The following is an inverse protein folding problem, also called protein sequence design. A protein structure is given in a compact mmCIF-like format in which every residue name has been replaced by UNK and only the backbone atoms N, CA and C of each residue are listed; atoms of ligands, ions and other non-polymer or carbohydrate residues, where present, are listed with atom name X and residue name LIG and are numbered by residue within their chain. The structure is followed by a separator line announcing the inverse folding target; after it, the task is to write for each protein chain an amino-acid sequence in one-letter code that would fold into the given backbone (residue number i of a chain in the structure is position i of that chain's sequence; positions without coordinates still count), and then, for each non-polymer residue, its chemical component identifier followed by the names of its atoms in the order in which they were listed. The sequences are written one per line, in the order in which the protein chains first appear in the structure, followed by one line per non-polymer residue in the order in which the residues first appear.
data_IF_648251845912
#
_entry.id   IF_648251845912
#
_cell.length_a   1.000
_cell.length_b   1.000
_cell.length_c   1.000
_cell.angle_alpha   90.00
_cell.angle_beta   90.00
_cell.angle_gamma   90.00
#
_symmetry.space_group_name_H-M   'P 1'
#
loop_
_entity.id
_entity.type
_entity.pdbx_description
1 polymer ?
#
# COMPACT_ATOMS: atom_id res chain seq x y z
N UNK A 1 -35.28 -71.28 13.27
CA UNK A 1 -35.64 -70.66 14.48
C UNK A 1 -35.55 -68.72 13.82
N UNK A 2 -36.38 -68.36 13.45
CA UNK A 2 -36.15 -66.83 12.70
C UNK A 2 -36.21 -65.97 13.93
N UNK A 3 -35.41 -64.86 14.11
CA UNK A 3 -35.15 -64.22 15.43
C UNK A 3 -35.21 -63.07 14.75
N UNK A 4 -36.42 -61.98 14.67
CA UNK A 4 -36.61 -60.97 14.44
C UNK A 4 -35.49 -59.66 14.54
N UNK A 5 -35.85 -58.80 13.39
CA UNK A 5 -35.44 -57.43 13.51
C UNK A 5 -36.32 -56.61 14.24
N UNK A 6 -35.69 -55.33 14.82
CA UNK A 6 -36.44 -54.31 15.79
C UNK A 6 -35.74 -53.10 15.31
N UNK A 7 -36.39 -52.65 14.61
CA UNK A 7 -36.45 -51.19 14.51
C UNK A 7 -37.21 -50.37 15.15
N UNK A 8 -36.23 -49.08 15.83
CA UNK A 8 -37.02 -47.88 16.09
C UNK A 8 -36.80 -46.68 15.19
N UNK A 9 -37.54 -46.52 14.03
CA UNK A 9 -37.97 -44.97 13.76
C UNK A 9 -38.88 -44.28 15.00
N UNK A 10 -38.43 -42.89 14.59
CA UNK A 10 -39.31 -41.72 15.37
C UNK A 10 -38.43 -40.97 16.08
N UNK A 11 -38.62 -39.45 15.67
CA UNK A 11 -39.39 -38.86 15.17
C UNK A 11 -38.22 -37.09 14.49
N UNK A 12 -39.04 -36.87 13.68
CA UNK A 12 -38.85 -35.30 12.84
C UNK A 12 -39.00 -34.40 13.86
N UNK A 13 -38.17 -33.84 14.02
CA UNK A 13 -38.41 -31.93 14.49
C UNK A 13 -38.11 -31.02 13.65
N UNK A 14 -38.65 -30.74 12.84
CA UNK A 14 -37.91 -28.81 11.78
C UNK A 14 -38.06 -28.06 13.25
N UNK A 15 -36.76 -27.96 13.60
CA UNK A 15 -36.78 -26.15 14.19
C UNK A 15 -36.59 -25.36 13.63
N UNK A 16 -37.96 -24.84 13.26
CA UNK A 16 -38.08 -23.17 12.69
C UNK A 16 -37.45 -21.91 13.13
N UNK A 17 -35.99 -21.79 12.91
CA UNK A 17 -35.67 -20.36 12.86
C UNK A 17 -36.32 -19.10 12.19
N UNK A 18 -37.46 -18.62 12.75
CA UNK A 18 -37.47 -17.18 12.49
C UNK A 18 -36.04 -16.69 12.27
N UNK A 19 -35.51 -16.61 11.11
CA UNK A 19 -34.62 -15.26 10.86
C UNK A 19 -35.74 -13.96 10.59
N UNK A 20 -35.53 -13.37 12.14
CA UNK A 20 -36.09 -11.96 11.85
C UNK A 20 -34.55 -10.52 11.62
N UNK A 21 -35.20 -10.57 9.73
CA UNK A 21 -34.19 -8.88 9.24
C UNK A 21 -34.11 -8.02 9.98
N UNK A 22 -33.33 -7.42 10.73
CA UNK A 22 -33.45 -6.25 11.44
C UNK A 22 -33.21 -5.54 10.40
N UNK A 23 -33.95 -4.08 10.28
CA UNK A 23 -34.24 -3.06 8.85
C UNK A 23 -32.87 -2.56 8.86
N UNK A 24 -32.65 -2.20 7.11
CA UNK A 24 -32.01 -1.08 6.89
C UNK A 24 -31.93 -0.26 7.61
N UNK A 25 -31.22 0.56 8.38
CA UNK A 25 -31.33 2.29 8.45
C UNK A 25 -30.06 3.15 7.89
N UNK A 26 -30.39 3.41 7.03
CA UNK A 26 -29.87 4.71 6.31
C UNK A 26 -29.39 5.58 7.34
N UNK A 27 -28.30 5.68 7.39
CA UNK A 27 -27.51 7.12 8.35
C UNK A 27 -27.23 7.82 7.52
N UNK A 28 -28.27 8.83 6.11
CA UNK A 28 -27.14 9.69 5.60
C UNK A 28 -27.11 10.86 6.18
N UNK A 29 -26.03 10.66 6.97
CA UNK A 29 -25.20 11.51 7.15
C UNK A 29 -25.02 13.12 6.33
N UNK A 30 -25.08 13.94 5.82
CA UNK A 30 -24.18 15.05 5.15
C UNK A 30 -23.64 15.59 5.99
N UNK A 31 -22.21 15.93 6.47
CA UNK A 31 -21.64 16.48 7.01
C UNK A 31 -21.00 17.72 6.11
N UNK A 32 -21.70 18.50 5.80
CA UNK A 32 -21.77 20.17 5.30
C UNK A 32 -20.35 20.58 6.33
N UNK A 33 -18.87 20.34 6.12
CA UNK A 33 -18.18 21.42 6.00
C UNK A 33 -18.03 22.91 6.08
N UNK A 34 -18.57 23.96 7.18
CA UNK A 34 -18.69 24.80 6.94
C UNK A 34 -17.19 25.53 7.39
N UNK A 35 -16.56 26.01 6.09
CA UNK A 35 -15.28 26.51 6.49
C UNK A 35 -15.43 28.01 6.84
N UNK A 36 -14.92 28.22 8.59
CA UNK A 36 -15.45 29.77 9.29
C UNK A 36 -14.27 30.32 9.13
N UNK A 37 -13.59 30.95 7.75
CA UNK A 37 -12.26 32.16 8.06
C UNK A 37 -12.69 32.75 9.05
N UNK A 38 -11.83 33.44 10.13
CA UNK A 38 -11.66 34.68 10.75
C UNK A 38 -10.19 34.98 10.79
N UNK A 39 -9.40 35.97 11.12
CA UNK A 39 -8.33 36.74 10.63
C UNK A 39 -7.15 36.76 11.61
N UNK A 40 -5.82 36.93 11.60
CA UNK A 40 -4.27 36.85 12.10
C UNK A 40 -4.77 37.25 13.52
N UNK A 41 -3.79 37.08 14.27
CA UNK A 41 -2.53 38.11 14.06
C UNK A 41 -1.00 37.25 14.38
N UNK A 42 0.09 38.43 12.94
CA UNK A 42 1.38 38.41 13.42
C UNK A 42 1.90 37.14 14.19
N UNK A 43 3.14 36.53 13.53
CA UNK A 43 4.68 37.08 14.27
C UNK A 43 5.24 36.57 13.12
N UNK A 44 6.35 37.67 12.73
CA UNK A 44 7.96 37.77 12.41
C UNK A 44 8.50 36.18 12.03
N UNK A 45 8.62 36.03 10.97
CA UNK A 45 9.81 35.75 9.94
C UNK A 45 10.40 36.94 8.91
N UNK A 46 11.59 36.90 9.17
CA UNK A 46 12.20 37.94 8.15
C UNK A 46 12.57 37.92 7.07
N UNK A 47 12.39 38.78 5.94
CA UNK A 47 12.61 39.09 5.08
C UNK A 47 14.13 39.05 4.82
N UNK A 48 14.72 37.67 4.35
CA UNK A 48 15.65 37.85 3.38
C UNK A 48 15.99 38.08 2.33
N UNK A 49 15.37 39.02 1.90
CA UNK A 49 15.49 39.91 0.20
C UNK A 49 16.88 40.60 0.26
N UNK A 50 18.21 40.10 0.09
CA UNK A 50 19.14 40.53 -0.44
C UNK A 50 18.68 41.76 -1.00
N UNK A 51 19.55 42.97 -0.17
CA UNK A 51 19.52 44.57 -0.67
C UNK A 51 20.09 44.68 -2.03
N UNK A 52 20.13 45.47 -2.63
CA UNK A 52 21.36 45.54 -3.73
C UNK A 52 22.25 46.53 -2.80
N UNK A 53 22.91 46.15 -2.24
CA UNK A 53 24.28 46.89 -2.16
C UNK A 53 25.07 47.11 -3.78
N UNK A 54 24.40 47.70 -3.95
CA UNK A 54 25.14 48.33 -5.59
C UNK A 54 26.54 49.24 -4.64
N UNK A 55 27.57 48.47 -4.01
CA UNK A 55 28.89 49.23 -3.85
C UNK A 55 29.16 48.92 -5.78
N UNK A 56 29.33 49.70 -5.83
CA UNK A 56 29.87 50.01 -7.81
C UNK A 56 29.46 51.03 -8.34
N UNK A 57 28.65 51.65 -7.88
CA UNK A 57 28.19 52.88 -8.90
C UNK A 57 28.55 54.32 -8.65
N UNK A 58 29.94 54.26 -9.02
CA UNK A 58 30.85 55.27 -9.44
C UNK A 58 30.31 56.79 -9.86
N UNK A 59 30.11 57.93 -9.20
CA UNK A 59 29.38 59.14 -9.59
C UNK A 59 29.92 59.12 -10.81
N UNK A 60 28.12 59.70 -11.49
CA UNK A 60 28.72 60.14 -13.20
C UNK A 60 30.08 60.85 -13.44
N UNK A 61 30.37 61.97 -12.43
CA UNK A 61 31.45 63.00 -12.25
C UNK A 61 32.74 62.61 -12.05
N UNK A 62 33.14 61.05 -12.22
CA UNK A 62 34.01 60.25 -12.06
C UNK A 62 34.80 59.50 -13.03
N UNK A 63 34.21 59.57 -14.16
CA UNK A 63 34.69 58.83 -15.66
C UNK A 63 35.11 59.81 -16.41
N UNK A 64 36.39 59.88 -16.79
CA UNK A 64 36.55 60.78 -18.38
C UNK A 64 36.07 59.97 -19.13
N UNK A 65 34.90 60.40 -19.27
CA UNK A 65 34.43 60.13 -20.71
C UNK A 65 34.75 61.11 -21.89
N UNK A 66 36.29 60.81 -22.54
CA UNK A 66 36.64 61.11 -23.88
C UNK A 66 35.46 60.84 -24.62
N UNK A 67 34.58 61.82 -25.09
CA UNK A 67 33.80 61.89 -26.36
C UNK A 67 34.51 61.26 -27.49
N UNK A 68 33.75 59.88 -28.16
CA UNK A 68 34.76 59.34 -29.13
C UNK A 68 34.22 59.79 -30.41
N UNK A 69 35.03 60.07 -31.12
CA UNK A 69 34.80 60.70 -32.68
C UNK A 69 33.41 59.73 -33.09
N UNK A 70 32.37 60.61 -33.61
CA UNK A 70 31.23 59.25 -34.27
C UNK A 70 31.70 58.34 -35.46
N UNK A 71 32.70 58.82 -35.89
CA UNK A 71 32.95 57.96 -37.14
C UNK A 71 34.52 57.26 -36.50
N UNK A 72 34.86 56.52 -35.89
CA UNK A 72 35.60 55.45 -35.42
C UNK A 72 35.12 54.49 -34.51
N UNK A 73 33.51 54.48 -34.79
CA UNK A 73 32.40 53.06 -34.60
C UNK A 73 32.65 52.46 -35.72
N UNK A 74 33.80 51.49 -35.81
CA UNK A 74 33.14 50.09 -36.80
C UNK A 74 32.15 49.61 -36.55
N UNK A 75 31.57 49.87 -37.51
CA UNK A 75 29.95 49.03 -37.44
C UNK A 75 30.07 47.69 -38.39
N UNK A 76 30.67 46.64 -37.59
CA UNK A 76 30.62 45.23 -38.60
C UNK A 76 29.19 44.94 -38.84
N UNK A 77 28.94 45.61 -40.50
CA UNK A 77 28.15 45.18 -41.07
C UNK A 77 27.94 44.10 -42.12
N UNK A 78 27.60 42.36 -41.74
CA UNK A 78 26.69 41.64 -42.45
C UNK A 78 26.51 40.49 -41.29
N UNK A 79 25.49 39.84 -41.27
CA UNK A 79 24.92 38.84 -41.72
C UNK A 79 25.32 37.48 -40.47
N UNK A 80 24.46 37.08 -40.25
CA UNK A 80 23.65 35.27 -40.78
C UNK A 80 23.00 35.18 -39.58
N UNK A 81 21.41 35.25 -39.60
CA UNK A 81 20.37 34.44 -38.79
C UNK A 81 21.14 33.84 -37.19
N UNK A 82 21.04 34.12 -36.16
CA UNK A 82 21.37 33.35 -35.23
C UNK A 82 19.98 32.43 -34.96
N UNK A 83 19.97 31.60 -35.80
CA UNK A 83 19.07 30.43 -35.38
C UNK A 83 19.83 29.57 -34.37
N UNK A 84 19.46 30.13 -32.92
CA UNK A 84 19.75 29.41 -31.55
C UNK A 84 19.30 28.23 -32.28
N UNK A 85 20.03 27.04 -32.47
CA UNK A 85 19.51 25.58 -32.73
C UNK A 85 18.50 25.29 -31.60
N UNK A 86 17.76 24.86 -31.66
CA UNK A 86 16.32 24.47 -30.71
C UNK A 86 17.24 23.29 -29.07
N UNK A 87 17.16 23.86 -28.35
CA UNK A 87 18.22 23.14 -27.10
C UNK A 87 17.49 21.76 -27.35
N UNK A 88 18.19 21.28 -27.45
CA UNK A 88 18.51 19.81 -28.05
C UNK A 88 17.04 19.24 -27.16
N UNK A 89 15.82 18.95 -27.69
CA UNK A 89 14.57 18.66 -26.95
C UNK A 89 14.62 17.34 -26.08
N UNK A 90 15.01 17.51 -24.88
CA UNK A 90 15.08 16.68 -23.27
C UNK A 90 13.68 16.08 -23.55
N UNK A 91 13.27 15.09 -24.50
CA UNK A 91 11.85 14.44 -24.27
C UNK A 91 12.56 13.42 -23.05
N UNK A 92 13.63 13.30 -22.68
CA UNK A 92 14.03 12.34 -22.00
C UNK A 92 14.13 13.05 -20.57
N UNK A 93 12.66 12.52 -20.23
CA UNK A 93 12.08 13.11 -18.65
C UNK A 93 11.16 12.25 -18.62
N UNK A 94 10.35 11.99 -19.10
CA UNK A 94 8.97 11.32 -18.63
C UNK A 94 9.10 9.91 -18.98
N UNK A 95 9.98 9.61 -20.35
CA UNK A 95 9.84 8.18 -20.81
C UNK A 95 10.70 6.87 -19.77
N UNK A 96 9.96 6.20 -19.10
CA UNK A 96 10.98 5.10 -18.20
C UNK A 96 11.85 4.81 -19.21
N UNK A 97 13.48 4.60 -19.32
CA UNK A 97 14.15 4.08 -19.95
C UNK A 97 14.55 2.44 -19.35
N UNK A 98 13.92 1.92 -18.59
CA UNK A 98 14.30 0.65 -17.88
C UNK A 98 12.55 0.24 -18.10
N UNK A 99 12.70 -0.85 -18.47
CA UNK A 99 11.43 -1.91 -18.97
C UNK A 99 11.09 -2.39 -17.54
N UNK A 100 10.02 -1.92 -17.05
CA UNK A 100 8.93 -2.62 -16.27
C UNK A 100 8.64 -3.88 -16.15
N UNK A 101 8.81 -4.75 -15.83
CA UNK A 101 8.07 -6.17 -15.85
C UNK A 101 6.45 -6.23 -15.30
N UNK A 102 5.66 -5.90 -15.90
CA UNK A 102 4.18 -5.74 -15.40
C UNK A 102 3.41 -7.08 -15.07
N UNK A 103 4.53 -8.39 -15.55
CA UNK A 103 4.30 -9.68 -15.28
C UNK A 103 3.66 -9.64 -13.69
N UNK A 104 3.09 -10.47 -13.04
CA UNK A 104 2.76 -10.80 -11.34
C UNK A 104 3.19 -12.03 -11.03
N UNK A 105 3.68 -12.17 -10.01
CA UNK A 105 4.14 -13.63 -9.71
C UNK A 105 3.37 -14.57 -9.65
N UNK A 106 3.55 -15.91 -10.16
CA UNK A 106 2.67 -17.22 -9.71
C UNK A 106 1.78 -16.81 -8.27
N UNK A 107 2.38 -16.95 -7.48
CA UNK A 107 2.08 -16.81 -6.00
C UNK A 107 1.55 -15.33 -5.97
N UNK A 108 1.08 -14.20 -6.54
CA UNK A 108 0.23 -13.16 -6.34
C UNK A 108 -0.89 -13.06 -5.29
N UNK A 109 -1.48 -14.55 -5.71
CA UNK A 109 -3.38 -14.43 -5.31
C UNK A 109 -2.57 -14.81 -3.57
N UNK A 110 -2.42 -15.31 -3.44
CA UNK A 110 -2.00 -16.32 -2.03
C UNK A 110 -1.27 -15.11 -1.48
N UNK A 111 0.04 -14.62 -2.08
CA UNK A 111 0.58 -13.12 -1.50
C UNK A 111 -0.53 -11.79 -1.17
N UNK A 112 -1.68 -11.55 -2.19
CA UNK A 112 -2.21 -10.64 -1.51
C UNK A 112 -3.56 -10.69 -0.25
N UNK A 113 -3.59 -12.15 -0.33
CA UNK A 113 -4.61 -12.97 0.89
C UNK A 113 -3.74 -12.71 1.92
N UNK A 114 -3.05 -12.65 2.10
CA UNK A 114 -1.39 -12.81 3.12
C UNK A 114 -0.95 -11.96 3.90
N UNK A 115 -0.84 -10.75 2.44
CA UNK A 115 -0.91 -9.38 3.03
C UNK A 115 -2.01 -8.66 4.00
N UNK A 116 -2.74 -8.61 3.28
CA UNK A 116 -4.21 -7.98 3.78
C UNK A 116 -4.31 -8.59 5.30
N UNK A 117 -4.37 -9.90 5.31
CA UNK A 117 -4.25 -10.63 6.65
C UNK A 117 -3.14 -10.49 7.81
N UNK A 118 -1.87 -9.87 7.49
CA UNK A 118 -0.73 -9.50 7.94
C UNK A 118 -1.19 -7.73 8.52
N UNK A 119 -1.71 -7.14 7.72
CA UNK A 119 -2.11 -5.91 7.92
C UNK A 119 -3.40 -5.50 8.83
N UNK A 120 -4.10 -6.59 8.79
CA UNK A 120 -5.76 -7.21 9.67
C UNK A 120 -5.05 -7.28 11.01
N UNK A 121 -3.94 -7.88 11.11
CA UNK A 121 -2.90 -8.08 12.37
C UNK A 121 -2.26 -7.43 13.21
N UNK A 122 -2.04 -6.03 12.08
CA UNK A 122 -1.17 -4.80 12.43
C UNK A 122 -2.08 -4.18 13.30
N UNK A 123 -3.39 -4.08 13.12
CA UNK A 123 -4.36 -3.21 13.58
C UNK A 123 -5.14 -3.85 15.15
N UNK A 124 -5.69 -2.65 15.76
CA UNK A 124 -6.70 -3.57 16.45
C UNK A 124 -7.71 -4.15 15.75
N UNK A 125 -7.72 -5.63 15.66
CA UNK A 125 -9.12 -6.36 14.72
C UNK A 125 -10.19 -6.65 15.51
N UNK A 126 -10.90 -6.08 15.71
CA UNK A 126 -12.03 -6.50 16.36
C UNK A 126 -11.93 -7.54 17.58
N UNK A 127 -12.48 -8.47 17.90
CA UNK A 127 -12.19 -9.41 18.77
C UNK A 127 -11.07 -10.90 18.54
N UNK A 128 -10.34 -11.09 19.42
CA UNK A 128 -9.51 -12.28 18.88
C UNK A 128 -9.96 -13.20 18.93
N UNK A 129 -11.64 -13.52 18.73
CA UNK A 129 -12.29 -14.90 18.07
C UNK A 129 -12.49 -14.36 16.61
N UNK A 130 -12.81 -13.33 16.46
CA UNK A 130 -12.77 -13.25 14.83
C UNK A 130 -11.80 -13.11 14.18
N UNK A 131 -10.40 -12.50 14.82
CA UNK A 131 -9.01 -13.08 13.75
C UNK A 131 -8.88 -14.28 13.87
N UNK A 132 -8.90 -15.08 14.39
CA UNK A 132 -8.35 -16.23 14.46
C UNK A 132 -9.47 -17.46 13.39
N UNK A 133 -10.98 -16.90 13.78
CA UNK A 133 -12.00 -17.20 12.26
C UNK A 133 -11.21 -17.03 10.48
N UNK A 134 -10.71 -15.04 10.98
CA UNK A 134 -10.61 -14.76 9.62
C UNK A 134 -9.42 -15.31 9.12
N UNK A 135 -8.06 -15.81 9.93
CA UNK A 135 -6.61 -16.21 9.65
C UNK A 135 -7.33 -17.84 9.57
N UNK A 136 -8.51 -18.75 9.73
CA UNK A 136 -8.82 -20.23 9.16
C UNK A 136 -9.35 -19.78 7.96
N UNK A 137 -10.03 -19.19 7.65
CA UNK A 137 -10.48 -18.74 6.41
C UNK A 137 -9.45 -18.63 5.30
N UNK A 138 -8.55 -17.47 5.32
CA UNK A 138 -7.45 -16.99 4.93
C UNK A 138 -6.32 -18.15 4.37
N UNK A 139 -6.30 -18.91 5.63
CA UNK A 139 -5.45 -20.17 5.32
C UNK A 139 -6.03 -21.70 4.06
N UNK A 140 -7.37 -21.43 4.70
CA UNK A 140 -8.18 -22.52 3.96
C UNK A 140 -7.81 -22.06 2.37
N UNK A 141 -8.14 -20.42 2.10
CA UNK A 141 -8.50 -20.01 0.61
C UNK A 141 -7.00 -20.02 0.12
N UNK A 142 -5.95 -19.53 0.79
CA UNK A 142 -4.54 -19.84 0.26
C UNK A 142 -3.81 -21.50 0.24
N UNK A 143 -4.56 -22.25 0.69
CA UNK A 143 -4.41 -23.97 0.47
C UNK A 143 -5.07 -24.04 -1.00
N UNK A 144 -6.23 -23.36 -1.33
CA UNK A 144 -7.00 -23.91 -2.49
C UNK A 144 -6.43 -23.54 -3.36
N UNK A 145 -6.15 -22.15 -3.12
CA UNK A 145 -5.11 -21.14 -4.72
C UNK A 145 -3.81 -21.86 -4.94
N UNK A 146 -3.10 -22.47 -3.88
CA UNK A 146 -1.99 -23.33 -4.06
C UNK A 146 -2.45 -24.65 -4.53
N UNK A 147 -3.27 -25.15 -4.39
CA UNK A 147 -3.43 -26.28 -5.18
C UNK A 147 -4.08 -26.33 -6.69
N UNK A 148 -4.54 -25.33 -7.32
CA UNK A 148 -4.78 -24.74 -8.15
C UNK A 148 -3.38 -24.90 -8.72
N UNK A 149 -2.62 -23.92 -8.58
CA UNK A 149 -1.27 -23.85 -9.31
C UNK A 149 -0.75 -25.29 -8.84
N UNK A 150 -0.56 -25.61 -8.28
CA UNK A 150 0.00 -27.14 -8.10
C UNK A 150 -0.84 -28.14 -9.32
N UNK A 151 -2.27 -28.31 -9.39
CA UNK A 151 -2.66 -29.30 -10.62
C UNK A 151 -2.42 -28.56 -11.80
N UNK A 152 -2.32 -27.51 -12.15
CA UNK A 152 -1.70 -26.70 -13.26
C UNK A 152 -0.60 -26.62 -14.15
N UNK A 153 0.18 -27.49 -12.86
CA UNK A 153 1.83 -27.33 -12.70
C UNK A 153 2.86 -26.50 -13.00
N UNK A 154 2.04 -25.20 -12.26
CA UNK A 154 2.84 -24.08 -12.43
C UNK A 154 3.97 -24.01 -11.66
N UNK A 155 3.72 -24.95 -10.67
CA UNK A 155 4.39 -24.81 -9.39
C UNK A 155 4.89 -25.99 -8.55
N UNK A 156 6.38 -26.25 -8.06
CA UNK A 156 7.26 -27.37 -7.92
C UNK A 156 5.87 -27.68 -6.50
N UNK A 157 6.21 -29.27 -6.43
CA UNK A 157 4.84 -29.78 -5.50
C UNK A 157 5.90 -29.38 -4.22
N UNK A 158 6.85 -29.57 -3.95
CA UNK A 158 7.57 -29.11 -2.68
C UNK A 158 7.82 -27.67 -2.21
N UNK A 159 7.22 -27.05 -3.49
CA UNK A 159 7.18 -25.25 -2.73
C UNK A 159 5.74 -25.07 -1.88
N UNK A 160 4.97 -25.54 -2.60
CA UNK A 160 3.40 -26.07 -2.36
C UNK A 160 3.41 -26.34 -0.41
N UNK A 161 3.90 -27.94 -0.48
CA UNK A 161 4.53 -28.76 0.68
C UNK A 161 4.80 -27.32 2.04
N UNK A 162 5.87 -26.94 1.23
CA UNK A 162 6.52 -25.71 2.31
C UNK A 162 5.61 -24.51 2.92
N UNK A 163 4.98 -24.22 1.83
CA UNK A 163 3.69 -23.23 2.09
C UNK A 163 2.91 -23.56 3.33
N UNK A 164 2.26 -24.81 3.01
CA UNK A 164 1.18 -25.65 3.92
C UNK A 164 1.35 -25.83 5.28
N UNK A 165 2.96 -26.16 5.41
CA UNK A 165 3.87 -26.20 6.24
C UNK A 165 3.74 -24.96 7.09
N UNK A 166 3.92 -23.94 6.31
CA UNK A 166 4.60 -22.49 7.18
C UNK A 166 2.49 -21.87 7.81
N UNK A 167 1.76 -22.50 6.51
CA UNK A 167 0.55 -21.81 7.13
C UNK A 167 -0.39 -22.88 8.39
N UNK A 168 0.00 -24.00 8.70
CA UNK A 168 -0.60 -24.86 9.66
C UNK A 168 0.35 -24.46 11.08
N UNK A 169 1.52 -23.59 10.71
CA UNK A 169 2.17 -22.94 11.95
C UNK A 169 1.41 -22.08 11.93
N UNK A 170 0.98 -20.93 11.14
CA UNK A 170 0.13 -19.45 11.52
C UNK A 170 -1.26 -20.35 12.36
N UNK A 171 -1.42 -21.00 11.74
CA UNK A 171 -3.08 -21.59 12.63
C UNK A 171 -2.65 -22.26 14.30
N UNK A 172 -2.00 -22.48 14.41
CA UNK A 172 -1.36 -23.26 15.76
C UNK A 172 -1.07 -21.59 16.36
N UNK A 173 -0.95 -20.77 15.65
CA UNK A 173 -0.34 -19.51 16.43
C UNK A 173 -1.19 -18.72 16.42
N UNK A 174 -2.68 -18.44 15.52
CA UNK A 174 -4.04 -18.06 16.17
C UNK A 174 -4.68 -18.96 16.88
N UNK A 175 -4.82 -20.28 17.31
CA UNK A 175 -5.61 -21.00 18.38
C UNK A 175 -4.50 -20.24 19.64
N UNK A 176 -3.36 -20.35 19.64
CA UNK A 176 -2.52 -19.53 21.16
C UNK A 176 -3.95 -17.95 21.08
N UNK A 177 -3.55 -17.21 19.93
CA UNK A 177 -4.31 -16.10 20.47
C UNK A 177 -5.92 -15.89 20.46
N UNK A 178 -6.46 -17.55 20.11
CA UNK A 178 -7.72 -17.39 20.70
C UNK A 178 -7.77 -17.76 22.13
N UNK A 179 -6.83 -18.59 22.58
CA UNK A 179 -6.63 -19.00 24.09
C UNK A 179 -6.01 -17.83 24.91
N UNK A 180 -5.54 -16.65 24.63
CA UNK A 180 -4.74 -16.17 25.35
C UNK A 180 -5.81 -14.89 26.50
N UNK A 181 -5.42 -15.01 27.56
CA UNK A 181 -6.92 -13.89 28.44
C UNK A 181 -6.31 -13.16 29.09
N UNK A 182 -4.84 -12.92 28.66
CA UNK A 182 -4.39 -11.63 29.53
C UNK A 182 -3.94 -10.87 27.82
N UNK A 183 -3.91 -9.38 28.19
CA UNK A 183 -3.46 -8.61 27.02
C UNK A 183 -1.84 -8.68 26.61
N UNK A 184 -1.48 -8.61 27.67
CA UNK A 184 0.37 -8.79 27.63
C UNK A 184 0.51 -10.16 26.79
N UNK A 185 -0.12 -10.72 27.06
CA UNK A 185 0.51 -12.38 26.49
C UNK A 185 -0.44 -12.20 24.35
N UNK A 186 -1.68 -11.74 24.53
CA UNK A 186 -2.52 -11.35 23.49
C UNK A 186 -1.44 -10.82 22.04
N UNK A 187 -0.69 -9.92 22.75
CA UNK A 187 0.62 -9.05 21.77
C UNK A 187 1.15 -9.69 21.68
N UNK A 188 2.26 -10.50 22.28
CA UNK A 188 2.86 -11.38 21.76
C UNK A 188 2.89 -12.35 20.86
N UNK A 189 1.88 -13.13 21.10
CA UNK A 189 1.04 -13.81 19.89
C UNK A 189 0.82 -13.65 18.74
N UNK A 190 -0.13 -12.32 18.63
CA UNK A 190 0.07 -11.55 17.32
C UNK A 190 1.25 -11.24 16.74
N UNK A 191 2.24 -10.99 17.87
CA UNK A 191 3.39 -10.73 16.74
C UNK A 191 3.73 -11.69 16.32
N UNK A 192 3.67 -13.13 16.98
CA UNK A 192 4.19 -14.05 16.69
C UNK A 192 3.45 -14.57 15.46
N UNK A 193 1.85 -14.95 15.39
CA UNK A 193 1.39 -15.03 14.12
C UNK A 193 1.76 -13.93 12.61
N UNK A 194 1.94 -13.07 13.36
CA UNK A 194 2.23 -11.97 12.07
C UNK A 194 3.58 -12.41 11.83
N UNK A 195 4.74 -12.71 12.26
CA UNK A 195 5.97 -13.02 11.80
C UNK A 195 6.17 -14.33 10.72
N UNK A 196 4.93 -15.16 10.63
CA UNK A 196 4.87 -16.51 10.71
C UNK A 196 3.92 -15.76 9.52
N UNK A 197 2.73 -15.17 9.46
CA UNK A 197 2.31 -14.50 8.03
C UNK A 197 3.84 -14.08 7.23
N UNK A 198 4.08 -13.25 7.24
CA UNK A 198 5.82 -12.95 6.98
C UNK A 198 6.79 -14.16 6.24
N UNK A 199 6.65 -15.14 6.69
CA UNK A 199 7.16 -16.16 6.27
C UNK A 199 6.62 -16.93 5.50
N UNK A 200 5.06 -16.94 5.35
CA UNK A 200 4.25 -17.20 4.25
C UNK A 200 4.26 -16.74 3.09
N UNK A 201 4.35 -15.45 3.18
CA UNK A 201 4.16 -14.21 1.75
C UNK A 201 5.64 -14.75 1.08
N UNK A 202 6.60 -15.06 1.27
CA UNK A 202 8.13 -15.01 1.53
C UNK A 202 7.97 -16.37 0.39
N UNK A 203 7.56 -17.39 0.78
CA UNK A 203 7.27 -18.95 0.40
C UNK A 203 6.37 -18.21 -1.01
N UNK A 204 5.30 -17.71 -0.78
CA UNK A 204 4.72 -17.32 -1.71
C UNK A 204 5.46 -16.71 -2.77
N UNK A 205 6.19 -15.72 -2.58
CA UNK A 205 6.96 -14.96 -3.55
C UNK A 205 7.63 -15.86 -4.15
N UNK A 206 8.35 -16.80 -3.80
CA UNK A 206 9.12 -18.07 -4.56
C UNK A 206 8.77 -18.90 -5.17
N UNK A 207 7.46 -18.72 -5.39
CA UNK A 207 6.43 -19.57 -6.37
C UNK A 207 6.80 -19.37 -7.95
#
# INVERSE_FOLDING_TARGET
MASTLLVPQLISSPTSLNVAVPRTFTFNTRRTVKCSSNPEPKDQFLDLTPSPDSINTTSADKFPIEKRRRSEIIRDRKQRGIEKPEPPNFEIGWKRTKEINLEKPKGYVIMDFLEKFEGLMAREFGSKELLAKAGEIVAERAREEAEVLRDEGEVEERMVTELFRVLKLMEMDLAMVKASVKEETLSERIEQARARCRQAILVANSF
#
